data_IF_745800550725
#
_entry.id   IF_745800550725
#
_cell.length_a   1.000
_cell.length_b   1.000
_cell.length_c   1.000
_cell.angle_alpha   90.00
_cell.angle_beta   90.00
_cell.angle_gamma   90.00
#
_symmetry.space_group_name_H-M   'P 1'
#
loop_
_entity.id
_entity.type
_entity.pdbx_description
1 polymer ?
#
# COMPACT_ATOMS: atom_id res chain seq x y z
N UNK A 1 28.39 3.95 5.63
CA UNK A 1 28.17 2.73 4.47
C UNK A 1 27.91 1.57 5.34
N UNK A 2 26.55 0.85 5.56
CA UNK A 2 26.66 -0.41 6.84
C UNK A 2 27.32 -1.68 6.00
N UNK A 3 28.31 -2.35 6.67
CA UNK A 3 28.78 -3.23 7.05
C UNK A 3 27.48 -4.49 7.15
N UNK A 4 26.63 -5.07 6.23
CA UNK A 4 26.10 -6.00 6.52
C UNK A 4 26.72 -7.31 6.32
N UNK A 5 26.50 -7.45 7.40
CA UNK A 5 27.52 -9.29 7.69
C UNK A 5 26.40 -10.17 6.94
N UNK A 6 26.87 -11.18 6.57
CA UNK A 6 26.18 -12.21 6.10
C UNK A 6 24.86 -13.02 6.93
N UNK A 7 25.04 -12.38 8.13
CA UNK A 7 23.25 -13.21 8.81
C UNK A 7 22.56 -11.82 8.86
N UNK A 8 23.12 -9.97 8.93
CA UNK A 8 21.80 -9.17 9.15
C UNK A 8 20.50 -9.81 8.34
N UNK A 9 20.45 -10.21 7.51
CA UNK A 9 18.55 -10.34 6.71
C UNK A 9 18.28 -11.38 7.46
N UNK A 10 18.61 -12.64 7.58
CA UNK A 10 18.48 -13.51 8.50
C UNK A 10 17.50 -12.97 9.94
N UNK A 11 18.78 -12.34 10.70
CA UNK A 11 18.41 -12.00 11.96
C UNK A 11 17.11 -11.16 11.89
N UNK A 12 17.14 -9.97 10.94
CA UNK A 12 16.00 -9.17 10.78
C UNK A 12 15.18 -9.93 10.24
N UNK A 13 14.78 -11.04 9.50
CA UNK A 13 13.80 -11.50 9.33
C UNK A 13 13.34 -12.28 10.67
N UNK A 14 14.21 -13.34 11.25
CA UNK A 14 13.66 -13.75 12.41
C UNK A 14 13.30 -12.89 13.56
N UNK A 15 13.41 -11.93 13.77
CA UNK A 15 12.96 -10.75 14.98
C UNK A 15 11.85 -9.91 14.30
N UNK A 16 11.38 -9.86 12.91
CA UNK A 16 10.10 -9.41 12.78
C UNK A 16 9.02 -10.76 12.76
N UNK A 17 9.41 -11.88 12.32
CA UNK A 17 8.60 -13.19 12.54
C UNK A 17 8.18 -13.67 13.60
N UNK A 18 9.49 -13.07 14.58
CA UNK A 18 8.91 -13.54 16.43
C UNK A 18 8.07 -11.88 16.83
N UNK A 19 7.80 -10.87 15.87
CA UNK A 19 6.24 -10.32 16.59
C UNK A 19 7.10 -8.31 16.90
N UNK A 20 8.88 -9.08 16.72
CA UNK A 20 9.58 -7.82 16.77
C UNK A 20 9.42 -6.38 15.72
N UNK A 21 10.03 -5.36 16.18
CA UNK A 21 8.96 -4.23 15.28
C UNK A 21 10.79 -3.76 14.84
N UNK A 22 10.97 -3.83 13.11
CA UNK A 22 12.06 -3.14 12.50
C UNK A 22 12.50 -1.98 12.87
N UNK A 23 13.61 -1.42 12.99
CA UNK A 23 14.36 -0.24 13.51
C UNK A 23 14.14 0.31 12.21
N UNK A 24 14.41 1.90 11.55
CA UNK A 24 14.05 2.45 10.21
C UNK A 24 15.47 2.56 9.19
N UNK A 25 16.85 1.90 9.96
CA UNK A 25 17.93 1.34 9.50
C UNK A 25 17.45 -0.12 8.68
N UNK A 26 16.87 -0.65 9.38
CA UNK A 26 16.75 -1.93 9.04
C UNK A 26 15.45 -1.92 7.65
N UNK A 27 14.17 -1.26 8.05
CA UNK A 27 13.72 -0.89 6.87
C UNK A 27 14.61 -0.74 6.08
N UNK A 28 15.41 0.92 5.98
CA UNK A 28 15.67 1.13 4.88
C UNK A 28 16.83 -0.24 4.17
N UNK A 29 17.45 -0.74 4.75
CA UNK A 29 18.09 -1.27 3.94
C UNK A 29 17.48 -2.55 3.58
N UNK A 30 16.72 -2.84 3.96
CA UNK A 30 15.52 -3.93 3.06
C UNK A 30 14.66 -3.69 2.08
N UNK A 31 14.65 -2.38 1.73
CA UNK A 31 14.17 -1.53 0.38
C UNK A 31 15.07 -1.39 -0.69
N UNK A 32 16.63 -1.65 0.47
CA UNK A 32 17.78 -0.90 -0.62
C UNK A 32 17.92 -2.68 -1.64
N UNK A 33 17.39 -3.58 -0.94
CA UNK A 33 17.74 -4.97 -1.43
C UNK A 33 17.83 -5.05 -3.63
N UNK A 34 18.54 -5.86 -3.86
CA UNK A 34 17.85 -6.01 -5.42
C UNK A 34 16.69 -7.09 -5.97
N UNK A 35 15.57 -6.14 -6.61
CA UNK A 35 14.73 -7.01 -6.81
C UNK A 35 14.70 -8.62 -7.39
N UNK A 36 14.01 -9.62 -7.39
CA UNK A 36 14.69 -11.07 -8.12
C UNK A 36 16.04 -11.44 -7.98
N UNK A 37 16.73 -11.32 -6.57
CA UNK A 37 17.44 -11.94 -6.04
C UNK A 37 16.67 -12.69 -5.12
N UNK A 38 17.40 -13.79 -4.35
CA UNK A 38 17.17 -14.60 -3.31
C UNK A 38 16.75 -13.78 -1.92
N UNK A 39 18.04 -12.73 -1.47
CA UNK A 39 17.54 -11.61 -0.52
C UNK A 39 15.94 -11.10 -0.38
N UNK A 40 15.79 -10.50 -1.49
CA UNK A 40 14.34 -9.93 -1.68
C UNK A 40 13.32 -11.03 -1.64
N UNK A 41 13.72 -12.28 -2.37
CA UNK A 41 12.79 -13.60 -2.21
C UNK A 41 12.52 -13.78 -0.67
N UNK A 42 13.63 -13.94 0.15
CA UNK A 42 13.83 -14.11 1.69
C UNK A 42 12.71 -13.23 2.36
N UNK A 43 12.90 -11.63 2.15
CA UNK A 43 11.68 -11.11 2.60
C UNK A 43 10.45 -11.56 2.20
N UNK A 44 9.59 -11.97 1.11
CA UNK A 44 8.65 -11.86 0.65
C UNK A 44 8.41 -13.12 0.78
N UNK A 45 8.95 -14.31 1.20
CA UNK A 45 8.72 -14.95 2.24
C UNK A 45 8.25 -15.04 3.61
N UNK A 46 9.39 -14.37 3.85
CA UNK A 46 8.87 -14.10 5.64
C UNK A 46 7.41 -13.10 5.96
N UNK A 47 7.33 -12.37 4.58
CA UNK A 47 6.13 -11.21 4.58
C UNK A 47 4.88 -12.16 4.57
N UNK A 48 4.97 -12.74 3.28
CA UNK A 48 3.81 -14.22 3.33
C UNK A 48 3.84 -14.81 4.44
N UNK A 49 4.32 -15.52 5.19
CA UNK A 49 4.29 -16.13 6.62
C UNK A 49 3.81 -15.30 7.66
N UNK A 50 4.03 -14.00 7.66
CA UNK A 50 3.77 -12.88 8.65
C UNK A 50 2.24 -12.64 8.43
N UNK A 51 1.53 -12.65 6.87
CA UNK A 51 0.38 -12.24 6.31
C UNK A 51 -0.61 -13.52 6.82
N UNK A 52 -0.08 -14.57 6.71
CA UNK A 52 -1.00 -16.27 6.72
C UNK A 52 -0.89 -16.27 8.26
N UNK A 53 0.19 -16.02 9.25
CA UNK A 53 -0.61 -15.64 10.42
C UNK A 53 -1.45 -14.99 11.27
N UNK A 54 -1.50 -13.59 10.22
CA UNK A 54 -3.27 -12.57 10.64
C UNK A 54 -4.38 -13.76 10.06
N UNK A 55 -4.11 -13.94 8.70
CA UNK A 55 -5.30 -13.97 7.61
C UNK A 55 -4.99 -15.10 6.52
N UNK A 56 -5.77 -16.04 6.27
CA UNK A 56 -5.71 -16.52 5.24
C UNK A 56 -6.80 -15.68 3.76
N UNK A 57 -7.46 -14.99 4.27
CA UNK A 57 -8.44 -13.86 3.66
C UNK A 57 -8.00 -13.12 2.83
N UNK A 58 -8.30 -12.49 1.70
CA UNK A 58 -8.37 -11.83 1.42
C UNK A 58 -9.60 -10.51 1.47
N UNK A 59 -9.70 -9.09 1.61
CA UNK A 59 -10.51 -8.63 2.08
C UNK A 59 -11.06 -7.78 0.35
N UNK A 60 -12.23 -7.77 0.22
CA UNK A 60 -13.08 -7.29 -0.86
C UNK A 60 -13.39 -5.42 -0.30
N UNK A 61 -13.08 -4.32 -1.17
CA UNK A 61 -13.44 -3.74 -0.41
C UNK A 61 -13.93 -2.25 -1.56
N UNK A 62 -14.72 -1.22 -1.52
CA UNK A 62 -15.12 -0.28 -2.21
C UNK A 62 -14.37 0.61 -1.87
N UNK A 63 -13.60 2.13 -2.46
CA UNK A 63 -13.80 3.37 -2.16
C UNK A 63 -14.56 4.36 -3.36
N UNK A 64 -14.97 4.99 -2.61
CA UNK A 64 -15.96 6.04 -3.11
C UNK A 64 -15.63 7.39 -3.52
N UNK A 65 -15.43 7.91 -4.33
CA UNK A 65 -14.36 9.10 -4.63
C UNK A 65 -16.08 10.19 -4.78
N UNK A 66 -16.00 10.77 -3.56
CA UNK A 66 -17.38 12.15 -3.21
C UNK A 66 -17.50 12.96 -4.34
N UNK A 67 -16.06 13.59 -4.29
CA UNK A 67 -15.25 14.96 -5.11
C UNK A 67 -14.74 14.80 -6.41
N UNK A 68 -14.60 14.75 -7.59
CA UNK A 68 -14.16 14.25 -8.63
C UNK A 68 -13.62 16.21 -9.62
N UNK A 69 -12.93 16.56 -8.99
CA UNK A 69 -12.68 17.93 -9.99
C UNK A 69 -11.02 17.86 -9.82
N UNK A 70 -10.67 19.23 -10.91
CA UNK A 70 -9.42 19.81 -10.92
C UNK A 70 -9.15 20.19 -9.20
N UNK A 71 -7.47 19.80 -9.17
CA UNK A 71 -6.98 20.08 -7.72
C UNK A 71 -6.12 20.90 -7.73
N UNK A 72 -5.97 22.20 -7.09
CA UNK A 72 -5.36 23.38 -6.85
C UNK A 72 -3.92 23.08 -6.31
N UNK A 73 -3.48 21.63 -5.64
CA UNK A 73 -2.77 21.36 -5.30
C UNK A 73 -1.56 20.92 -6.27
N UNK A 74 -1.23 20.48 -7.29
CA UNK A 74 -0.61 20.18 -8.78
C UNK A 74 0.63 19.27 -8.18
N UNK A 75 -0.08 18.61 -7.37
CA UNK A 75 1.01 17.03 -7.12
C UNK A 75 1.50 16.86 -8.75
N UNK A 76 2.77 16.21 -8.51
CA UNK A 76 3.28 15.84 -9.79
C UNK A 76 2.79 14.62 -10.12
N UNK A 77 2.64 13.69 -9.26
CA UNK A 77 1.84 11.77 -9.53
C UNK A 77 0.71 12.39 -9.64
N UNK A 78 -0.03 13.29 -9.20
CA UNK A 78 -1.42 13.33 -9.23
C UNK A 78 -2.46 13.93 -10.92
N UNK A 79 -2.95 12.63 -11.49
CA UNK A 79 -3.53 13.38 -12.30
C UNK A 79 -4.70 14.32 -12.08
N UNK A 80 -4.91 14.89 -10.92
CA UNK A 80 -6.20 15.59 -10.76
C UNK A 80 -5.57 17.48 -10.74
N UNK A 81 -3.90 17.37 -10.54
CA UNK A 81 -3.75 18.52 -10.56
C UNK A 81 -3.79 19.47 -11.78
N UNK A 82 -4.90 21.19 -11.46
CA UNK A 82 -5.37 21.98 -12.37
C UNK A 82 -4.50 22.39 -13.95
N UNK A 83 -3.07 22.38 -13.40
CA UNK A 83 -2.14 22.61 -14.33
C UNK A 83 -1.44 21.50 -15.09
N UNK A 84 -2.13 20.26 -14.94
CA UNK A 84 -2.14 19.18 -15.73
C UNK A 84 -3.03 18.97 -17.07
N UNK A 85 -4.37 19.98 -16.75
CA UNK A 85 -5.38 19.71 -18.01
C UNK A 85 -5.88 18.53 -18.04
N UNK A 86 -6.43 17.26 -17.58
CA UNK A 86 -6.43 16.61 -17.47
C UNK A 86 -7.75 16.17 -17.17
N UNK A 87 -8.03 16.75 -15.84
CA UNK A 87 -9.50 16.69 -15.53
C UNK A 87 -9.75 18.02 -15.94
N UNK A 88 -10.89 18.29 -16.03
CA UNK A 88 -11.59 19.77 -16.77
C UNK A 88 -12.80 19.38 -15.85
N UNK A 89 -13.73 18.73 -15.89
CA UNK A 89 -15.29 19.33 -15.31
C UNK A 89 -15.01 18.16 -13.99
N UNK A 90 -15.69 19.25 -13.06
CA UNK A 90 -16.18 18.64 -11.56
C UNK A 90 -17.38 18.12 -11.26
N UNK A 91 -17.05 16.89 -10.73
CA UNK A 91 -18.36 16.20 -10.61
C UNK A 91 -18.80 15.70 -9.02
N UNK A 92 -19.58 16.28 -8.24
CA UNK A 92 -19.63 16.07 -6.75
C UNK A 92 -20.78 14.98 -6.66
N UNK A 93 -20.91 13.82 -5.75
CA UNK A 93 -22.18 13.19 -5.48
C UNK A 93 -22.47 13.80 -4.38
N UNK A 94 -23.93 13.99 -4.55
CA UNK A 94 -25.03 14.40 -2.99
C UNK A 94 -24.62 12.92 -1.54
N UNK A 95 -25.05 13.69 -1.05
CA UNK A 95 -25.25 12.17 0.45
C UNK A 95 -26.07 10.84 0.16
N UNK A 96 -27.10 11.26 -0.80
CA UNK A 96 -27.97 10.26 -1.07
C UNK A 96 -27.47 9.44 -2.47
N UNK A 97 -26.42 9.54 -3.46
CA UNK A 97 -25.43 9.11 -4.33
C UNK A 97 -24.70 8.56 -3.68
N UNK A 98 -23.89 8.55 -2.45
CA UNK A 98 -22.88 7.88 -2.16
C UNK A 98 -23.52 6.97 -0.74
N UNK A 99 -24.70 7.36 -0.53
CA UNK A 99 -25.04 5.75 0.27
C UNK A 99 -25.74 4.79 -0.47
N UNK A 100 -26.01 5.38 -1.62
CA UNK A 100 -27.29 4.37 -3.04
C UNK A 100 -25.97 3.63 -3.38
N UNK A 101 -24.55 4.22 -3.53
CA UNK A 101 -23.55 3.25 -4.11
C UNK A 101 -22.74 2.76 -3.32
N UNK A 102 -22.56 3.02 -1.94
CA UNK A 102 -22.37 2.33 -1.00
C UNK A 102 -23.18 0.88 -0.58
N UNK A 103 -24.60 1.16 -0.75
CA UNK A 103 -25.53 -0.18 -0.47
C UNK A 103 -25.29 -1.26 -1.61
N UNK A 104 -24.96 -0.30 -2.80
CA UNK A 104 -25.07 -0.91 -4.12
C UNK A 104 -23.95 -1.74 -4.05
N UNK A 105 -22.57 -1.56 -4.05
CA UNK A 105 -21.72 -2.16 -3.86
C UNK A 105 -21.46 -3.15 -2.40
N UNK A 106 -21.58 -2.54 -1.20
CA UNK A 106 -21.87 -4.29 -0.31
C UNK A 106 -22.68 -4.73 -0.86
N UNK A 107 -23.80 -4.62 -1.77
CA UNK A 107 -24.50 -5.74 -2.39
C UNK A 107 -23.96 -6.85 -3.39
N UNK A 108 -23.05 -5.81 -3.99
CA UNK A 108 -22.61 -6.20 -5.40
C UNK A 108 -20.40 -7.45 -4.61
N UNK A 109 -21.01 -7.53 -3.15
CA UNK A 109 -20.02 -8.05 -2.54
C UNK A 109 -18.54 -7.69 -2.32
N UNK A 110 -18.68 -6.35 -2.21
CA UNK A 110 -17.70 -5.11 -1.28
C UNK A 110 -17.86 -5.28 -0.29
#
# INVERSE_FOLDING_TARGET
MMQVDGSWLKDTLDSALSGGRLSLEDATALLELPLGTDDSRAIAEAAHALALRHSRQGRIWTAIGVDYCPCPQNCSFCSFGVDWGIIRDSHEWTEEQVVDAAARFAAEGA
#
